data_IF_070388245450
#
_entry.id   IF_070388245450
#
_cell.length_a   1.000
_cell.length_b   1.000
_cell.length_c   1.000
_cell.angle_alpha   90.00
_cell.angle_beta   90.00
_cell.angle_gamma   90.00
#
_symmetry.space_group_name_H-M   'P 1'
#
loop_
_entity.id
_entity.type
_entity.pdbx_description
1 polymer ?
#
# COMPACT_ATOMS: atom_id res chain seq x y z
N UNK A 1 10.96 23.79 1.88
CA UNK A 1 10.36 24.64 2.64
C UNK A 1 9.27 23.75 2.34
N UNK A 2 8.90 22.80 1.65
CA UNK A 2 7.79 21.54 1.55
C UNK A 2 7.85 20.11 1.83
N UNK A 3 8.70 20.20 1.61
CA UNK A 3 9.40 18.75 2.32
C UNK A 3 9.31 18.59 3.98
N UNK A 4 8.88 17.32 4.31
CA UNK A 4 9.42 17.24 6.09
C UNK A 4 10.85 16.91 6.42
N UNK A 5 10.76 17.68 7.66
CA UNK A 5 12.19 17.46 8.61
C UNK A 5 12.30 16.83 9.20
N UNK A 6 12.76 15.91 9.91
CA UNK A 6 12.55 15.35 11.05
C UNK A 6 13.14 16.67 12.39
N UNK A 7 13.52 17.31 12.23
CA UNK A 7 13.77 18.60 12.95
C UNK A 7 12.19 19.24 13.41
N UNK A 8 11.18 19.64 12.41
CA UNK A 8 9.84 19.70 12.13
C UNK A 8 8.74 19.08 14.02
N UNK A 9 9.38 17.96 14.38
CA UNK A 9 8.67 17.47 15.22
C UNK A 9 9.42 17.60 16.42
N UNK A 10 10.62 18.26 16.25
CA UNK A 10 11.33 18.95 17.59
C UNK A 10 10.71 20.58 17.98
N UNK A 11 10.47 20.91 17.37
CA UNK A 11 9.97 22.68 17.00
C UNK A 11 8.73 22.59 17.11
N UNK A 12 8.05 21.52 16.80
CA UNK A 12 6.24 21.92 16.55
C UNK A 12 6.29 23.19 15.36
N UNK A 13 7.34 23.22 14.17
CA UNK A 13 7.15 24.03 13.59
C UNK A 13 6.81 23.39 11.55
N UNK A 14 6.34 24.10 10.84
CA UNK A 14 5.58 24.03 9.69
C UNK A 14 5.52 22.68 9.90
N UNK A 15 4.48 22.01 10.63
CA UNK A 15 4.01 20.72 10.58
C UNK A 15 2.95 20.29 9.44
N UNK A 16 2.45 21.48 8.56
CA UNK A 16 1.46 21.12 7.23
C UNK A 16 2.89 20.55 6.17
N UNK A 17 4.06 20.57 6.63
CA UNK A 17 5.08 19.51 5.31
C UNK A 17 4.82 18.03 5.79
N UNK A 18 3.98 17.55 6.56
CA UNK A 18 3.63 16.21 6.97
C UNK A 18 2.10 15.97 5.85
N UNK A 19 2.12 16.74 5.43
CA UNK A 19 0.70 16.22 4.11
C UNK A 19 0.96 17.04 2.91
N UNK A 20 1.93 18.27 2.59
CA UNK A 20 2.26 18.60 1.70
C UNK A 20 3.71 18.15 0.76
N UNK A 21 4.52 17.44 1.52
CA UNK A 21 5.39 16.54 1.19
C UNK A 21 4.78 15.23 0.52
N UNK A 22 3.86 14.31 1.03
CA UNK A 22 3.79 13.80 0.04
C UNK A 22 3.29 13.93 -1.21
N UNK A 23 3.18 15.16 -2.04
CA UNK A 23 2.54 15.51 -3.09
C UNK A 23 4.31 15.91 -3.90
N UNK A 24 5.00 15.88 -2.94
CA UNK A 24 6.65 16.69 -3.67
C UNK A 24 7.28 14.94 -4.27
N UNK A 25 7.89 14.87 -4.90
CA UNK A 25 8.48 13.79 -5.76
C UNK A 25 10.25 14.21 -6.52
N UNK A 26 10.89 13.86 -5.99
CA UNK A 26 12.45 14.26 -6.64
C UNK A 26 12.76 14.28 -8.07
N UNK A 27 11.78 13.13 -8.62
CA UNK A 27 11.72 13.49 -10.63
C UNK A 27 10.96 12.68 -10.58
N UNK A 28 10.66 12.00 -12.34
CA UNK A 28 9.72 11.35 -12.90
C UNK A 28 10.03 10.29 -12.67
N UNK A 29 10.87 9.72 -12.51
CA UNK A 29 10.58 8.11 -11.99
C UNK A 29 10.76 7.78 -10.61
N UNK A 30 10.40 8.38 -9.85
CA UNK A 30 9.74 8.76 -7.95
C UNK A 30 8.27 9.22 -8.21
N UNK A 31 7.98 10.15 -9.18
CA UNK A 31 6.47 9.88 -9.40
C UNK A 31 6.01 8.91 -10.06
N UNK A 32 5.92 8.38 -11.11
CA UNK A 32 5.76 6.91 -11.94
C UNK A 32 5.77 5.95 -10.75
N UNK A 33 6.94 5.98 -10.07
CA UNK A 33 7.09 4.40 -9.15
C UNK A 33 5.36 4.11 -8.13
N UNK A 34 5.59 5.66 -7.32
CA UNK A 34 4.55 6.14 -6.50
C UNK A 34 3.16 5.86 -6.81
N UNK A 35 2.98 6.51 -8.64
CA UNK A 35 1.86 6.11 -8.88
C UNK A 35 1.15 4.58 -9.72
N UNK A 36 2.40 4.09 -10.17
CA UNK A 36 1.87 2.65 -10.19
C UNK A 36 1.95 1.80 -9.09
N UNK A 37 2.59 1.89 -7.48
CA UNK A 37 1.94 1.22 -6.84
C UNK A 37 0.72 2.11 -6.14
N UNK A 38 0.19 3.06 -6.08
CA UNK A 38 -1.05 3.26 -6.09
C UNK A 38 -1.94 2.99 -7.07
N UNK A 39 -1.66 2.79 -8.07
CA UNK A 39 -2.88 2.19 -8.97
C UNK A 39 -2.91 0.65 -7.92
N UNK A 40 -1.84 0.18 -8.61
CA UNK A 40 -2.33 -1.72 -8.34
C UNK A 40 -2.29 -1.45 -6.79
N UNK A 41 -2.79 -0.89 -5.92
CA UNK A 41 -2.73 -1.43 -4.46
C UNK A 41 -3.84 -0.61 -3.99
N UNK A 42 -4.13 0.49 -4.38
CA UNK A 42 -5.31 1.47 -3.92
C UNK A 42 -6.30 1.56 -3.94
N UNK A 43 -6.45 0.77 -5.19
CA UNK A 43 -8.26 1.07 -5.82
C UNK A 43 -8.53 -0.28 -5.14
N UNK A 44 -8.31 -1.52 -4.38
CA UNK A 44 -8.91 -1.94 -3.88
C UNK A 44 -9.09 -1.73 -2.18
N UNK A 45 -7.82 -1.29 -1.51
CA UNK A 45 -8.39 -0.63 -0.59
C UNK A 45 -9.69 0.24 -0.57
N UNK A 46 -9.43 1.46 -1.43
CA UNK A 46 -10.62 2.52 -1.83
C UNK A 46 -11.76 1.68 -1.66
N UNK A 47 -12.10 0.63 -2.82
CA UNK A 47 -13.37 -0.08 -2.55
C UNK A 47 -13.33 -0.50 -1.39
N UNK A 48 -12.78 -1.08 -0.41
CA UNK A 48 -13.14 -1.73 0.68
C UNK A 48 -13.24 -1.00 1.73
N UNK A 49 -12.62 0.62 1.85
CA UNK A 49 -12.81 1.65 3.06
C UNK A 49 -14.17 2.50 2.71
N UNK A 50 -13.96 2.51 1.73
CA UNK A 50 -14.92 4.29 0.66
C UNK A 50 -13.83 5.26 0.33
N UNK A 51 -14.72 6.17 -0.28
CA UNK A 51 -13.33 7.52 -0.11
C UNK A 51 -12.87 8.03 0.73
N UNK A 52 -13.79 8.39 1.39
CA UNK A 52 -13.42 9.59 2.68
C UNK A 52 -12.47 8.51 3.58
N UNK A 53 -13.05 7.38 4.06
CA UNK A 53 -12.18 6.66 4.88
C UNK A 53 -10.69 6.01 4.14
N UNK A 54 -10.14 6.08 3.26
CA UNK A 54 -9.62 5.84 2.11
C UNK A 54 -8.37 7.07 2.17
N UNK A 55 -8.92 8.34 1.84
CA UNK A 55 -8.53 9.19 2.12
C UNK A 55 -7.97 9.59 3.30
N UNK A 56 -8.27 9.67 4.48
CA UNK A 56 -8.12 9.85 6.03
C UNK A 56 -6.75 8.48 6.32
N UNK A 57 -7.20 7.59 6.11
CA UNK A 57 -6.22 6.33 5.96
C UNK A 57 -5.11 6.62 5.29
N UNK A 58 -5.28 7.21 4.16
CA UNK A 58 -3.57 7.51 3.41
C UNK A 58 -3.04 8.54 4.05
N UNK A 59 -3.55 9.37 4.41
CA UNK A 59 -2.78 10.84 5.27
C UNK A 59 -2.37 10.36 6.41
N UNK A 60 -3.10 9.84 7.41
CA UNK A 60 -2.14 9.28 8.77
C UNK A 60 -1.28 8.42 8.27
N UNK A 61 -1.33 7.68 7.31
CA UNK A 61 -0.15 6.39 7.39
C UNK A 61 0.99 7.37 6.82
N UNK A 62 0.60 8.26 5.75
CA UNK A 62 1.67 9.28 5.54
C UNK A 62 2.64 9.56 7.05
N UNK A 63 1.40 10.03 8.18
CA UNK A 63 1.76 10.95 9.26
C UNK A 63 2.75 10.04 10.18
N UNK A 64 2.22 8.76 9.93
CA UNK A 64 2.82 7.61 11.03
C UNK A 64 4.21 7.57 10.35
N UNK A 65 4.09 6.93 8.79
CA UNK A 65 5.33 6.95 8.33
C UNK A 65 6.56 8.03 8.53
N UNK A 66 6.29 9.22 8.37
CA UNK A 66 7.25 10.71 8.91
C UNK A 66 7.67 10.59 10.25
N UNK A 67 6.79 10.11 11.44
CA UNK A 67 6.89 10.18 12.75
C UNK A 67 8.12 9.31 13.00
N UNK A 68 7.65 7.76 12.38
CA UNK A 68 8.81 6.91 12.20
C UNK A 68 10.01 6.75 12.07
N UNK A 69 9.99 8.20 10.53
CA UNK A 69 11.37 8.51 10.32
C UNK A 69 11.99 8.95 10.72
N UNK A 70 11.64 10.34 11.71
CA UNK A 70 12.16 11.25 12.55
C UNK A 70 12.49 11.05 13.90
N UNK A 71 11.91 9.68 14.45
CA UNK A 71 12.68 8.85 15.74
C UNK A 71 13.75 8.24 15.05
N UNK A 72 14.14 7.61 13.86
CA UNK A 72 15.10 7.15 13.78
C UNK A 72 16.70 7.79 12.86
N UNK A 73 15.98 8.87 12.28
CA UNK A 73 16.81 10.30 11.90
C UNK A 73 17.07 10.85 12.42
N UNK A 74 17.07 11.15 13.95
CA UNK A 74 17.01 12.31 14.63
C UNK A 74 18.28 12.97 14.39
N UNK A 75 18.27 14.49 14.28
CA UNK A 75 19.40 15.43 13.64
C UNK A 75 19.73 15.16 11.96
N UNK A 76 19.54 14.34 11.13
CA UNK A 76 19.50 14.71 10.14
C UNK A 76 18.22 15.57 9.30
N UNK A 77 18.95 16.28 8.59
CA UNK A 77 18.53 17.85 8.06
C UNK A 77 17.97 17.61 6.70
N UNK A 78 17.63 16.09 6.08
CA UNK A 78 17.96 15.89 4.70
C UNK A 78 16.16 15.63 4.99
N UNK A 79 15.60 16.80 4.00
CA UNK A 79 13.78 16.89 3.68
C UNK A 79 13.79 15.52 2.60
N UNK A 80 12.52 15.19 4.25
CA UNK A 80 11.51 13.72 2.93
C UNK A 80 10.43 14.13 2.11
N UNK A 81 10.17 13.68 0.83
CA UNK A 81 9.54 13.81 -0.10
C UNK A 81 8.93 13.01 -0.66
N UNK A 82 8.05 12.40 -1.14
CA UNK A 82 6.66 11.66 -1.43
C UNK A 82 5.73 10.95 -1.51
N UNK A 83 4.73 10.73 -1.76
CA UNK A 83 3.84 10.09 -1.42
C UNK A 83 3.91 7.78 -1.14
N UNK A 84 5.60 7.82 -1.17
CA UNK A 84 5.79 6.63 -0.55
C UNK A 84 5.71 5.74 0.56
N UNK A 85 5.13 6.47 1.51
CA UNK A 85 4.77 6.80 3.33
C UNK A 85 3.22 6.17 3.10
N UNK A 86 2.32 7.01 2.40
CA UNK A 86 1.31 7.37 2.67
C UNK A 86 0.90 5.58 1.63
N UNK A 87 1.46 5.29 0.59
CA UNK A 87 1.35 4.33 -0.15
C UNK A 87 1.88 2.80 0.47
N UNK A 88 3.15 3.12 1.44
CA UNK A 88 3.21 1.99 2.08
C UNK A 88 2.41 1.38 3.42
N UNK A 89 1.59 2.69 4.14
CA UNK A 89 0.46 1.67 4.38
C UNK A 89 -0.99 1.77 3.56
N UNK A 90 -0.96 1.76 2.43
CA UNK A 90 -2.11 1.25 1.53
C UNK A 90 -1.65 -0.52 1.17
N UNK A 91 -0.69 -0.44 1.27
CA UNK A 91 0.70 -1.97 0.83
C UNK A 91 0.24 -2.72 2.12
N UNK A 92 0.39 -1.62 3.13
CA UNK A 92 -0.19 -2.61 4.61
C UNK A 92 -0.82 -3.11 4.77
N UNK A 93 -2.32 -2.51 4.40
CA UNK A 93 -3.73 -3.07 3.93
C UNK A 93 -3.70 -4.00 3.63
N UNK A 94 -3.36 -4.07 2.68
CA UNK A 94 -3.53 -4.66 1.00
C UNK A 94 -2.67 -5.95 1.35
N UNK A 95 -1.76 -6.29 2.21
CA UNK A 95 -1.25 -7.81 2.68
C UNK A 95 -2.15 -8.28 3.83
N UNK A 96 -3.04 -7.50 4.62
CA UNK A 96 -4.05 -8.37 5.66
C UNK A 96 -5.19 -8.84 4.84
N UNK A 97 -5.68 -7.99 3.46
CA UNK A 97 -6.96 -8.27 3.04
C UNK A 97 -6.72 -8.71 1.69
N UNK A 98 -5.86 -8.38 1.25
CA UNK A 98 -5.86 -9.54 0.09
C UNK A 98 -4.59 -10.39 -0.55
N UNK A 99 -3.93 -11.48 0.88
CA UNK A 99 -2.51 -11.54 0.50
C UNK A 99 -2.70 -12.73 -0.74
N UNK A 100 -3.49 -13.04 -0.93
CA UNK A 100 -3.76 -14.21 -1.99
C UNK A 100 -3.98 -13.34 -3.67
N UNK A 101 -4.32 -12.70 -3.41
CA UNK A 101 -4.21 -11.76 -5.12
C UNK A 101 -3.33 -11.71 -5.60
N UNK A 102 -3.97 -11.93 -7.18
CA UNK A 102 -2.52 -12.56 -8.17
C UNK A 102 -2.10 -10.70 -8.88
N UNK A 103 -0.86 -10.49 -8.33
CA UNK A 103 -0.10 -9.54 -9.57
C UNK A 103 0.76 -9.71 -10.50
N UNK A 104 0.65 -8.83 -11.37
CA UNK A 104 1.41 -9.54 -12.61
C UNK A 104 2.45 -8.58 -12.82
N UNK A 105 4.24 -9.36 -12.00
CA UNK A 105 5.26 -8.78 -12.01
C UNK A 105 5.85 -9.12 -13.75
N UNK A 106 6.24 -7.47 -13.99
CA UNK A 106 6.82 -7.61 -15.40
C UNK A 106 8.43 -8.43 -15.32
N UNK A 107 8.87 -9.31 -16.13
CA UNK A 107 10.33 -9.46 -15.96
C UNK A 107 10.95 -9.38 -17.44
N UNK A 108 11.89 -8.45 -17.41
CA UNK A 108 12.94 -7.91 -18.85
C UNK A 108 13.92 -8.74 -18.11
N UNK A 109 14.44 -9.92 -19.54
CA UNK A 109 15.67 -10.60 -19.24
C UNK A 109 15.93 -10.66 -20.40
N UNK A 110 17.09 -9.90 -20.88
CA UNK A 110 17.84 -9.82 -22.81
C UNK A 110 16.93 -9.10 -23.15
N UNK A 111 16.34 -9.83 -23.93
CA UNK A 111 15.05 -9.84 -25.25
C UNK A 111 13.84 -10.52 -25.10
N UNK A 112 13.96 -11.49 -23.97
CA UNK A 112 12.63 -12.24 -23.35
C UNK A 112 11.92 -10.59 -22.24
N UNK A 113 10.49 -11.09 -22.78
CA UNK A 113 10.15 -9.66 -22.04
C UNK A 113 8.68 -10.99 -21.32
N UNK A 114 8.52 -11.55 -19.90
CA UNK A 114 7.79 -12.34 -19.48
C UNK A 114 6.73 -11.51 -17.98
N UNK A 115 5.27 -11.76 -18.12
CA UNK A 115 4.30 -11.31 -17.08
C UNK A 115 4.43 -12.94 -16.47
N UNK A 116 4.76 -12.63 -14.99
CA UNK A 116 4.09 -13.88 -13.87
C UNK A 116 3.41 -13.36 -12.86
N UNK A 117 2.06 -14.19 -12.37
CA UNK A 117 1.49 -14.07 -11.63
C UNK A 117 1.40 -14.16 -10.56
N UNK A 118 2.28 -13.69 -9.23
CA UNK A 118 2.39 -13.88 -8.17
C UNK A 118 1.49 -13.42 -6.93
N UNK A 119 1.40 -13.81 -5.70
CA UNK A 119 0.50 -13.56 -4.72
C UNK A 119 1.32 -12.27 -4.04
N UNK A 120 0.60 -11.50 -3.64
CA UNK A 120 0.73 -10.10 -3.43
C UNK A 120 1.91 -10.59 -1.86
N UNK A 121 1.20 -11.32 -1.59
CA UNK A 121 2.00 -11.49 -0.22
C UNK A 121 3.64 -11.56 -0.51
N UNK A 122 3.40 -12.16 -1.17
CA UNK A 122 5.05 -12.47 -1.71
C UNK A 122 5.92 -11.17 -2.07
N UNK A 123 5.25 -10.48 -3.06
CA UNK A 123 5.62 -8.81 -3.51
C UNK A 123 5.65 -8.61 -2.86
N UNK A 124 4.88 -8.02 -1.72
CA UNK A 124 4.76 -6.78 -0.99
C UNK A 124 5.36 -7.49 0.26
N UNK A 125 5.96 -8.51 0.87
CA UNK A 125 6.62 -9.30 1.44
C UNK A 125 7.90 -9.21 1.28
N UNK A 126 8.48 -9.58 0.14
CA UNK A 126 9.80 -8.63 -0.59
C UNK A 126 10.53 -7.97 -0.18
N UNK A 127 9.37 -6.87 -0.96
CA UNK A 127 9.48 -5.25 -0.61
C UNK A 127 9.66 -4.98 0.36
N UNK A 128 8.89 -5.11 1.86
CA UNK A 128 9.40 -4.76 2.58
C UNK A 128 10.74 -4.94 3.60
N UNK A 129 10.81 -6.71 3.48
CA UNK A 129 12.02 -7.23 3.68
C UNK A 129 13.40 -6.66 3.30
N UNK A 130 12.85 -6.01 1.59
CA UNK A 130 13.75 -4.73 1.18
C UNK A 130 14.50 -3.72 2.07
N UNK A 131 13.06 -3.23 2.36
CA UNK A 131 13.24 -2.07 2.92
C UNK A 131 13.68 -1.97 4.59
N UNK A 132 14.04 -3.30 5.18
CA UNK A 132 14.40 -3.82 6.66
C UNK A 132 15.93 -3.95 6.33
N UNK A 133 16.18 -4.32 5.48
CA UNK A 133 17.27 -4.99 5.41
C UNK A 133 17.95 -3.31 4.96
N UNK A 134 17.80 -2.64 4.29
CA UNK A 134 18.39 -1.06 3.74
C UNK A 134 18.20 -0.46 4.84
N UNK A 135 17.34 -0.53 5.60
CA UNK A 135 17.49 0.63 7.08
C UNK A 135 18.48 -0.26 7.96
N UNK A 136 18.64 -1.04 8.04
CA UNK A 136 19.86 -2.09 9.01
C UNK A 136 21.31 -1.54 8.66
N UNK A 137 21.22 -1.64 7.17
CA UNK A 137 22.65 -1.77 6.43
C UNK A 137 23.22 0.13 6.68
N UNK A 138 22.43 0.88 7.33
CA UNK A 138 22.34 2.14 7.01
C UNK A 138 23.03 2.86 5.74
N UNK A 139 21.87 2.10 4.41
CA UNK A 139 22.41 2.53 3.70
C UNK A 139 21.83 4.17 2.55
N UNK A 140 22.86 4.91 2.47
CA UNK A 140 22.59 6.82 2.39
C UNK A 140 22.64 7.00 0.97
N UNK A 141 21.09 6.40 0.44
CA UNK A 141 20.36 6.96 -1.14
C UNK A 141 19.65 7.60 -1.10
N UNK A 142 19.51 8.25 -0.32
CA UNK A 142 18.34 9.23 -0.05
C UNK A 142 16.69 8.58 -0.42
N UNK A 143 17.02 7.46 0.50
CA UNK A 143 15.80 6.74 0.54
C UNK A 143 15.35 6.89 2.01
N UNK A 144 13.52 7.00 2.40
CA UNK A 144 13.46 7.44 3.72
C UNK A 144 12.53 6.05 4.25
N UNK A 145 13.65 5.10 4.07
CA UNK A 145 13.35 2.96 4.46
C UNK A 145 12.49 3.45 6.04
N UNK A 146 13.06 4.25 6.93
CA UNK A 146 11.73 3.76 8.17
C UNK A 146 10.17 4.56 7.86
N UNK A 147 10.54 5.36 6.86
CA UNK A 147 9.17 5.85 6.50
C UNK A 147 8.19 5.14 5.36
N UNK A 148 8.62 4.34 5.29
CA UNK A 148 8.29 2.81 4.21
C UNK A 148 7.71 1.79 5.33
N UNK A 149 8.61 1.33 6.36
CA UNK A 149 8.25 0.48 7.83
C UNK A 149 7.25 1.07 8.45
N UNK A 150 7.18 2.78 8.71
CA UNK A 150 6.08 3.35 9.26
C UNK A 150 5.11 3.49 9.32
N UNK A 151 4.97 3.52 7.47
CA UNK A 151 3.72 3.29 7.08
C UNK A 151 3.28 2.17 6.82
N UNK A 152 3.98 1.02 6.69
CA UNK A 152 3.23 -0.20 6.67
C UNK A 152 2.80 -0.86 7.60
N UNK A 153 3.29 -0.24 8.95
CA UNK A 153 3.24 -1.13 10.30
C UNK A 153 2.07 0.04 10.40
N UNK A 154 1.77 0.84 10.24
CA UNK A 154 0.49 1.44 10.34
C UNK A 154 -0.70 1.17 9.93
N UNK A 155 -0.65 0.85 8.48
CA UNK A 155 -1.57 -0.38 7.40
C UNK A 155 -2.12 -1.70 7.97
N UNK A 156 -1.14 -1.95 8.21
CA UNK A 156 -0.87 -3.74 8.87
C UNK A 156 -1.88 -3.64 9.57
N UNK A 157 -1.52 -2.64 11.09
CA UNK A 157 -2.27 -2.93 12.35
C UNK A 157 -3.60 -2.24 11.95
N UNK A 158 -3.91 -0.93 11.55
CA UNK A 158 -4.94 -0.71 11.38
C UNK A 158 -6.27 -1.00 10.98
N UNK A 159 -5.85 -1.97 9.63
CA UNK A 159 -6.68 -2.37 8.85
C UNK A 159 -6.80 -3.46 10.04
N UNK A 160 -6.29 -4.76 10.67
CA UNK A 160 -6.68 -5.53 11.34
C UNK A 160 -7.07 -5.18 12.69
N UNK A 161 -6.78 -4.13 13.11
CA UNK A 161 -7.35 -3.64 14.44
C UNK A 161 -9.02 -2.76 14.56
N UNK A 162 -8.44 -1.79 13.54
CA UNK A 162 -9.73 -0.58 14.06
C UNK A 162 -10.62 -1.28 12.57
N UNK A 163 -10.40 -1.76 11.82
CA UNK A 163 -11.46 -1.96 10.35
C UNK A 163 -12.11 -3.40 10.59
N UNK A 164 -11.80 -4.27 11.90
CA UNK A 164 -11.59 -5.62 12.00
C UNK A 164 -13.30 -5.94 11.57
N UNK A 165 -14.33 -5.43 12.14
CA UNK A 165 -16.09 -5.41 11.80
C UNK A 165 -15.89 -5.62 10.01
N UNK A 166 -15.15 -4.42 9.61
CA UNK A 166 -15.67 -4.57 8.16
C UNK A 166 -14.66 -6.13 7.45
N UNK A 167 -13.54 -6.86 7.94
CA UNK A 167 -13.35 -7.93 7.57
C UNK A 167 -13.87 -8.64 7.82
N UNK A 168 -14.78 -8.99 9.07
CA UNK A 168 -15.82 -9.86 9.18
C UNK A 168 -16.99 -10.35 8.39
N UNK A 169 -17.63 -8.60 7.99
CA UNK A 169 -19.11 -8.45 6.78
C UNK A 169 -18.44 -9.23 5.66
N UNK A 170 -17.19 -8.33 5.22
CA UNK A 170 -16.75 -9.22 3.76
C UNK A 170 -16.68 -10.76 3.78
N UNK A 171 -16.21 -11.64 4.65
CA UNK A 171 -16.22 -12.68 5.03
C UNK A 171 -17.33 -13.24 4.50
N UNK A 172 -18.14 -12.62 5.90
CA UNK A 172 -19.40 -13.06 5.57
C UNK A 172 -20.63 -13.61 4.55
N UNK A 173 -20.34 -11.89 3.82
CA UNK A 173 -20.88 -11.84 1.80
C UNK A 173 -20.10 -12.78 1.34
N UNK A 174 -18.96 -12.94 0.98
CA UNK A 174 -18.34 -14.03 0.40
C UNK A 174 -18.41 -15.51 0.69
N UNK A 175 -18.74 -15.52 1.89
CA UNK A 175 -19.34 -17.35 1.83
C UNK A 175 -20.59 -17.71 1.66
N UNK A 176 -21.37 -16.61 1.90
CA UNK A 176 -22.83 -17.07 1.07
C UNK A 176 -23.11 -16.34 -0.23
N UNK A 177 -22.23 -15.78 -0.53
CA UNK A 177 -21.91 -15.64 -2.35
C UNK A 177 -21.26 -17.29 -2.66
N UNK A 178 -20.30 -17.71 -2.02
CA UNK A 178 -20.05 -19.06 -2.21
C UNK A 178 -20.74 -20.26 -2.03
N UNK A 179 -21.58 -20.25 -1.24
CA UNK A 179 -22.66 -21.22 -0.76
C UNK A 179 -23.98 -20.83 -1.53
N UNK A 180 -24.49 -19.71 -2.34
CA UNK A 180 -25.22 -19.24 -2.96
C UNK A 180 -24.75 -19.69 -4.59
N UNK A 181 -24.03 -20.04 -4.97
CA UNK A 181 -23.12 -20.43 -6.49
C UNK A 181 -23.33 -22.38 -6.22
N UNK A 182 -22.71 -22.96 -5.18
CA UNK A 182 -22.71 -24.23 -4.94
C UNK A 182 -24.61 -24.87 -4.86
N UNK A 183 -25.35 -23.86 -4.60
CA UNK A 183 -26.54 -24.60 -4.45
C UNK A 183 -27.35 -24.36 -6.00
N UNK A 184 -26.95 -23.42 -6.60
CA UNK A 184 -27.16 -23.40 -7.90
C UNK A 184 -27.24 -24.99 -8.69
N UNK A 185 -28.24 -25.17 -9.46
CA UNK A 185 -28.32 -26.14 -10.57
C UNK A 185 -26.67 -26.40 -11.55
N UNK A 186 -26.73 -27.32 -12.07
CA UNK A 186 -25.49 -27.20 -12.82
C UNK A 186 -25.43 -26.24 -13.80
N UNK A 187 -26.78 -26.72 -14.50
CA UNK A 187 -27.11 -25.78 -15.62
C UNK A 187 -26.71 -24.31 -15.66
N UNK A 188 -26.95 -23.45 -14.63
CA UNK A 188 -26.79 -22.22 -13.78
C UNK A 188 -25.17 -21.76 -13.68
N UNK A 189 -24.20 -22.87 -12.79
CA UNK A 189 -23.05 -22.77 -12.63
C UNK A 189 -22.44 -22.50 -13.93
N UNK A 190 -22.54 -22.88 -14.94
CA UNK A 190 -22.09 -22.63 -16.37
C UNK A 190 -22.41 -21.73 -16.87
N UNK A 191 -23.41 -20.55 -16.72
CA UNK A 191 -24.12 -19.34 -16.86
C UNK A 191 -23.53 -17.96 -16.55
N UNK A 192 -23.22 -18.87 -14.99
CA UNK A 192 -22.44 -17.12 -14.23
C UNK A 192 -20.93 -17.11 -14.32
N UNK A 193 -20.60 -18.57 -14.13
CA UNK A 193 -18.49 -18.57 -14.56
C UNK A 193 -18.48 -17.88 -16.00
N UNK A 194 -19.70 -18.03 -17.07
CA UNK A 194 -19.30 -17.29 -18.74
C UNK A 194 -19.37 -16.09 -18.11
N UNK A 195 -20.23 -15.47 -17.15
CA UNK A 195 -20.67 -14.13 -17.16
C UNK A 195 -19.43 -13.02 -16.14
N UNK A 196 -19.37 -14.35 -15.37
CA UNK A 196 -17.76 -13.69 -14.64
C UNK A 196 -16.43 -13.44 -14.98
N UNK A 197 -16.55 -13.83 -16.34
CA UNK A 197 -15.34 -13.98 -16.77
C UNK A 197 -14.84 -12.49 -17.74
N UNK A 198 -16.01 -12.24 -18.04
CA UNK A 198 -15.89 -10.75 -18.84
C UNK A 198 -16.42 -9.06 -18.29
N UNK A 199 -16.79 -9.57 -16.62
CA UNK A 199 -17.76 -8.35 -16.19
C UNK A 199 -16.61 -7.54 -15.19
N UNK A 200 -15.28 -8.60 -14.99
CA UNK A 200 -13.94 -7.77 -13.93
C UNK A 200 -13.48 -7.08 -14.34
N UNK A 201 -13.51 -6.20 -15.69
CA UNK A 201 -12.61 -5.31 -15.93
C UNK A 201 -12.97 -4.20 -14.62
N UNK A 202 -12.34 -3.84 -13.32
CA UNK A 202 -11.93 -2.64 -12.98
C UNK A 202 -10.97 -2.89 -11.99
#
# INVERSE_FOLDING_TARGET
EYGVRPSVFSEFTNLHTLITSAFLHGGFMHLISNMLFLYIYGDNIEAYLGRTKFLIFYVFGGVAAALLQAIFSAGADVPMIGASGCIAAIMGAYFVLYPKARINVFFWIFIFIHFIKVPANIVIGMWILGQLISAAGNTYDGVAYFAHIGGFIFGFVGIKYFFKEYIQRARVITNYEEVADNDLPISRKNKSQGLSKNDRRY
#
